data_IF_365220206045
#
_entry.id   IF_365220206045
#
_cell.length_a   1.000
_cell.length_b   1.000
_cell.length_c   1.000
_cell.angle_alpha   90.00
_cell.angle_beta   90.00
_cell.angle_gamma   90.00
#
_symmetry.space_group_name_H-M   'P 1'
#
loop_
_entity.id
_entity.type
_entity.pdbx_description
1 polymer ?
#
# COMPACT_ATOMS: atom_id res chain seq x y z
N UNK A 1 20.62 -14.82 -65.08
CA UNK A 1 20.34 -13.94 -64.25
C UNK A 1 19.55 -14.51 -63.03
N UNK A 2 19.92 -15.09 -62.20
CA UNK A 2 19.40 -16.14 -60.77
C UNK A 2 18.54 -14.96 -60.32
N UNK A 3 17.46 -15.12 -60.00
CA UNK A 3 16.45 -14.17 -58.92
C UNK A 3 16.75 -15.41 -57.92
N UNK A 4 17.18 -14.73 -56.34
CA UNK A 4 16.92 -15.90 -55.34
C UNK A 4 16.06 -15.49 -54.80
N UNK A 5 15.40 -16.13 -54.05
CA UNK A 5 13.89 -15.69 -53.39
C UNK A 5 14.46 -14.92 -51.89
N UNK A 6 13.54 -13.98 -51.87
CA UNK A 6 13.43 -13.53 -50.35
C UNK A 6 13.39 -13.72 -48.99
N UNK A 7 13.67 -14.45 -48.57
CA UNK A 7 13.54 -15.49 -47.42
C UNK A 7 12.53 -14.53 -46.46
N UNK A 8 11.63 -15.24 -46.08
CA UNK A 8 10.64 -14.41 -45.26
C UNK A 8 11.51 -14.46 -43.75
N UNK A 9 11.92 -13.29 -43.53
CA UNK A 9 12.56 -13.45 -41.88
C UNK A 9 11.72 -13.67 -40.36
N UNK A 10 11.38 -14.82 -40.42
CA UNK A 10 11.34 -15.77 -38.86
C UNK A 10 11.11 -14.45 -37.36
N UNK A 11 9.90 -14.02 -37.37
CA UNK A 11 9.41 -13.66 -35.95
C UNK A 11 9.98 -14.86 -34.99
N UNK A 12 10.99 -14.52 -34.36
CA UNK A 12 11.07 -15.16 -32.51
C UNK A 12 10.07 -14.89 -31.52
N UNK A 13 10.07 -15.81 -30.62
CA UNK A 13 9.17 -15.07 -29.67
C UNK A 13 10.15 -13.97 -28.90
N UNK A 14 10.27 -12.61 -28.91
CA UNK A 14 10.81 -11.60 -28.23
C UNK A 14 9.66 -11.50 -27.11
N UNK A 15 8.90 -11.86 -26.95
CA UNK A 15 7.81 -11.52 -25.64
C UNK A 15 7.81 -12.25 -23.84
N UNK A 16 9.06 -12.69 -23.92
CA UNK A 16 9.47 -13.03 -22.60
C UNK A 16 10.11 -12.47 -21.45
N UNK A 17 11.36 -11.43 -22.36
CA UNK A 17 12.14 -11.02 -21.55
C UNK A 17 11.81 -9.38 -21.24
N UNK A 18 10.56 -8.52 -21.71
CA UNK A 18 9.78 -7.46 -21.48
C UNK A 18 9.01 -6.88 -19.81
N UNK A 19 8.42 -8.48 -19.48
CA UNK A 19 8.05 -8.50 -18.25
C UNK A 19 8.75 -8.18 -17.20
N UNK A 20 9.83 -8.64 -17.14
CA UNK A 20 10.41 -8.42 -15.86
C UNK A 20 11.04 -7.06 -15.89
N UNK A 21 11.15 -6.07 -17.11
CA UNK A 21 11.17 -4.41 -17.12
C UNK A 21 10.38 -3.63 -16.87
N UNK A 22 9.41 -4.16 -16.90
CA UNK A 22 7.89 -3.54 -16.72
C UNK A 22 7.56 -3.63 -15.10
N UNK A 23 8.13 -4.64 -14.63
CA UNK A 23 7.96 -5.15 -12.93
C UNK A 23 8.87 -4.08 -12.42
N UNK A 24 9.78 -4.25 -12.35
CA UNK A 24 10.79 -3.12 -12.10
C UNK A 24 10.83 -1.45 -11.90
N UNK A 25 9.74 -1.34 -12.88
CA UNK A 25 9.49 0.44 -13.40
C UNK A 25 7.98 0.34 -12.43
N UNK A 26 7.20 -0.60 -12.20
CA UNK A 26 6.47 -0.76 -10.93
C UNK A 26 6.34 -0.33 -9.76
N UNK A 27 7.93 -1.51 -9.34
CA UNK A 27 8.47 -1.18 -7.84
C UNK A 27 8.59 0.09 -7.64
N UNK A 28 9.02 1.04 -8.24
CA UNK A 28 9.68 2.74 -7.53
C UNK A 28 8.46 3.48 -8.09
N UNK A 29 6.86 3.32 -7.93
CA UNK A 29 5.84 3.86 -7.81
C UNK A 29 5.67 3.65 -6.23
N UNK A 30 5.50 5.50 -5.89
CA UNK A 30 5.55 5.65 -4.48
C UNK A 30 3.77 5.45 -3.91
N UNK A 31 3.69 4.74 -3.25
CA UNK A 31 3.07 4.05 -2.26
C UNK A 31 2.14 5.33 -0.84
N UNK A 32 1.33 6.08 -0.44
CA UNK A 32 0.68 6.43 0.69
C UNK A 32 0.57 5.40 2.03
N UNK A 33 1.18 4.89 2.88
CA UNK A 33 0.86 4.39 3.81
C UNK A 33 0.27 4.97 4.66
N UNK A 34 -0.85 4.55 5.37
CA UNK A 34 -1.52 5.45 6.34
C UNK A 34 -1.25 4.41 7.74
N UNK A 35 -1.22 5.10 8.54
CA UNK A 35 -1.04 4.06 10.04
C UNK A 35 -2.29 4.94 10.86
N UNK A 36 -3.41 4.26 11.81
CA UNK A 36 -4.73 4.85 12.23
C UNK A 36 -4.23 4.38 13.83
N UNK A 37 -4.55 5.25 14.47
CA UNK A 37 -4.76 5.09 15.94
C UNK A 37 -6.06 4.67 16.19
N UNK A 38 -6.96 4.68 15.43
CA UNK A 38 -8.11 4.49 15.99
C UNK A 38 -9.31 5.19 14.94
N UNK A 39 -10.77 5.10 14.62
CA UNK A 39 -12.08 5.17 14.67
C UNK A 39 -13.21 5.53 15.26
N UNK A 40 -13.81 6.55 15.03
CA UNK A 40 -15.36 6.38 15.15
C UNK A 40 -15.99 7.03 14.93
N UNK A 41 -17.02 7.06 15.12
CA UNK A 41 -18.49 7.50 14.17
C UNK A 41 -19.33 8.18 15.29
N UNK A 42 -19.80 9.52 14.77
CA UNK A 42 -20.25 10.76 15.62
C UNK A 42 -21.33 11.17 14.56
N UNK A 43 -22.81 11.51 15.47
CA UNK A 43 -23.54 11.99 14.70
C UNK A 43 -22.78 13.78 13.89
N UNK A 44 -23.29 14.23 13.08
CA UNK A 44 -23.14 15.21 12.22
C UNK A 44 -22.81 16.77 13.09
N UNK A 45 -24.23 16.60 13.78
CA UNK A 45 -24.17 17.20 15.20
C UNK A 45 -23.25 17.58 15.95
N UNK A 46 -22.90 16.53 16.20
CA UNK A 46 -21.44 16.19 17.76
C UNK A 46 -20.17 16.70 17.08
N UNK A 47 -20.04 16.16 15.95
CA UNK A 47 -18.52 17.13 14.92
C UNK A 47 -19.24 18.34 14.86
N UNK A 48 -20.41 18.72 14.54
CA UNK A 48 -20.12 20.63 14.62
C UNK A 48 -19.76 20.97 15.76
N UNK A 49 -20.15 20.80 16.95
CA UNK A 49 -19.52 21.35 18.43
C UNK A 49 -18.43 20.92 18.85
N UNK A 50 -17.31 20.04 17.93
CA UNK A 50 -16.64 20.15 18.35
C UNK A 50 -15.57 21.35 19.16
N UNK A 51 -14.98 21.80 19.84
CA UNK A 51 -14.28 23.04 19.64
C UNK A 51 -12.27 22.91 20.35
N UNK A 52 -11.70 23.35 20.63
CA UNK A 52 -10.09 23.58 20.71
C UNK A 52 -10.77 23.19 22.51
N UNK A 53 -9.60 21.42 22.68
CA UNK A 53 -9.45 20.91 23.89
C UNK A 53 -10.98 20.33 23.78
N UNK A 54 -11.77 19.79 23.11
CA UNK A 54 -12.87 18.51 23.09
C UNK A 54 -11.86 17.43 22.80
N UNK A 55 -12.10 16.12 24.16
CA UNK A 55 -11.79 14.92 23.51
C UNK A 55 -12.71 14.02 23.04
N UNK A 56 -12.22 13.25 22.02
CA UNK A 56 -13.34 12.17 20.94
C UNK A 56 -12.55 11.20 21.17
N UNK A 57 -13.45 9.87 21.84
CA UNK A 57 -12.74 8.57 21.84
C UNK A 57 -13.21 7.91 20.57
N UNK A 58 -12.31 7.44 20.55
CA UNK A 58 -12.09 6.00 19.32
C UNK A 58 -11.84 4.96 19.80
N UNK A 59 -12.54 4.18 18.60
CA UNK A 59 -12.71 2.60 18.89
C UNK A 59 -11.12 1.84 18.81
N UNK A 60 -11.17 1.25 19.58
CA UNK A 60 -9.81 0.57 19.85
C UNK A 60 -9.26 0.72 21.48
N UNK A 61 -8.49 -0.50 22.01
CA UNK A 61 -8.41 0.04 23.46
C UNK A 61 -6.96 0.29 23.54
N UNK A 62 -6.64 1.34 24.08
CA UNK A 62 -5.15 1.57 24.34
C UNK A 62 -4.30 0.66 24.80
N UNK A 63 -2.93 0.50 23.73
CA UNK A 63 -1.62 -1.16 23.99
C UNK A 63 -2.02 -1.81 23.47
N UNK A 64 -3.59 -1.51 21.82
CA UNK A 64 -3.40 -2.77 21.21
C UNK A 64 -2.95 -1.94 19.66
N UNK A 65 -2.09 -3.00 18.87
CA UNK A 65 -1.48 -2.50 17.42
C UNK A 65 -2.11 -1.82 16.53
N UNK A 66 -1.64 -0.55 16.22
CA UNK A 66 -2.75 -0.21 15.28
C UNK A 66 -2.94 -0.56 13.84
N UNK A 67 -3.74 -0.16 13.18
CA UNK A 67 -3.67 -0.39 12.00
C UNK A 67 -2.87 0.20 11.33
N UNK A 68 -2.23 -0.65 9.89
CA UNK A 68 -1.40 -0.39 8.96
C UNK A 68 -2.08 -0.39 7.47
N UNK A 69 -2.50 0.42 6.79
CA UNK A 69 -3.30 0.63 5.63
C UNK A 69 -2.54 1.41 4.43
N UNK A 70 -3.04 0.49 3.18
CA UNK A 70 -2.84 1.30 2.06
C UNK A 70 -4.14 1.33 1.13
N UNK A 71 -4.24 2.51 0.29
CA UNK A 71 -5.36 2.40 -0.25
C UNK A 71 -6.84 2.67 0.42
N UNK A 72 -6.97 2.20 1.90
CA UNK A 72 -7.72 2.27 2.78
C UNK A 72 -8.10 0.46 3.11
N UNK A 73 -7.34 -0.49 2.54
CA UNK A 73 -7.16 -0.91 2.63
C UNK A 73 -6.22 -1.82 4.29
N UNK A 74 -6.69 -2.50 4.77
CA UNK A 74 -5.87 -3.17 6.06
C UNK A 74 -4.73 -4.00 5.55
N UNK A 75 -3.33 -3.80 5.97
CA UNK A 75 -2.22 -4.35 5.06
C UNK A 75 -1.51 -5.11 6.44
N UNK A 76 -1.21 -4.59 7.62
CA UNK A 76 -0.27 -4.91 8.64
C UNK A 76 -1.14 -4.05 9.85
N UNK A 77 -0.55 -5.23 10.91
CA UNK A 77 -0.62 -4.15 12.20
C UNK A 77 0.84 -3.96 12.75
N UNK A 78 0.62 -2.89 13.62
CA UNK A 78 2.43 -2.45 14.29
C UNK A 78 2.29 -1.88 15.64
N UNK A 79 2.95 -1.85 16.74
CA UNK A 79 2.98 -0.97 17.51
C UNK A 79 3.69 0.02 17.40
N UNK A 80 3.37 1.41 17.82
CA UNK A 80 4.71 2.76 17.53
C UNK A 80 5.54 2.55 18.74
N UNK A 81 6.65 2.96 17.73
CA UNK A 81 8.45 2.80 18.48
C UNK A 81 8.42 4.21 18.16
N UNK A 82 9.58 4.61 19.02
CA UNK A 82 10.45 5.93 18.72
C UNK A 82 11.97 5.58 18.48
N UNK A 83 12.29 6.21 17.23
CA UNK A 83 13.47 5.78 16.85
C UNK A 83 14.27 7.02 16.56
N UNK A 84 14.89 7.57 17.11
CA UNK A 84 16.13 9.06 16.50
C UNK A 84 15.15 9.78 16.92
N UNK A 85 14.27 10.11 18.31
CA UNK A 85 13.27 11.18 18.49
C UNK A 85 12.35 10.97 17.62
N UNK A 86 11.92 10.11 16.60
CA UNK A 86 10.52 10.31 15.56
C UNK A 86 9.78 9.11 15.67
N UNK A 87 8.91 9.36 15.70
CA UNK A 87 7.56 8.23 15.45
C UNK A 87 8.17 7.34 14.21
N UNK A 88 7.78 6.26 14.87
CA UNK A 88 8.29 4.75 13.98
C UNK A 88 7.05 3.93 14.36
N UNK A 89 6.63 2.97 13.19
CA UNK A 89 6.16 1.64 13.62
C UNK A 89 6.58 0.20 13.29
N UNK A 90 6.60 -0.34 14.04
CA UNK A 90 7.21 -1.69 14.20
C UNK A 90 5.81 -2.76 14.06
N UNK A 91 6.53 -3.33 13.07
CA UNK A 91 5.02 -4.28 12.07
C UNK A 91 5.10 -5.80 12.89
N UNK A 92 4.02 -5.82 13.41
CA UNK A 92 3.88 -7.07 14.28
C UNK A 92 3.38 -8.09 13.59
N UNK A 93 2.04 -7.73 12.86
CA UNK A 93 1.88 -8.83 12.18
C UNK A 93 1.74 -8.02 10.48
N UNK A 94 1.31 -9.19 9.24
CA UNK A 94 1.68 -8.10 8.06
C UNK A 94 1.35 -9.19 6.79
N UNK A 95 -0.11 -8.69 5.89
CA UNK A 95 -0.08 -9.93 5.13
C UNK A 95 0.47 -10.03 3.80
N UNK A 96 0.57 -11.18 2.95
CA UNK A 96 1.77 -11.54 2.12
C UNK A 96 2.17 -10.52 0.99
N UNK A 97 2.96 -10.86 0.52
CA UNK A 97 3.43 -9.40 -0.31
C UNK A 97 2.40 -9.21 -1.75
N UNK A 98 2.02 -10.84 -1.84
CA UNK A 98 1.45 -10.90 -3.14
C UNK A 98 0.18 -10.50 -2.65
N UNK A 99 -0.48 -10.77 -1.63
CA UNK A 99 -2.20 -10.30 -1.28
C UNK A 99 -1.70 -8.57 -1.39
N UNK A 100 -0.91 -7.78 -0.62
CA UNK A 100 -0.40 -6.53 -0.88
C UNK A 100 -0.18 -5.77 -2.11
N UNK A 101 -0.08 -6.38 -2.75
CA UNK A 101 0.01 -6.46 -4.64
C UNK A 101 -1.54 -6.34 -5.16
N UNK A 102 -2.12 -7.51 -4.92
CA UNK A 102 -3.36 -7.17 -5.31
C UNK A 102 -4.45 -5.98 -4.43
N UNK A 103 -4.39 -5.53 -3.19
CA UNK A 103 -4.53 -4.44 -2.72
C UNK A 103 -4.60 -3.31 -3.48
N UNK A 104 -3.20 -2.99 -3.87
CA UNK A 104 -2.73 -1.81 -4.92
C UNK A 104 -3.55 -1.79 -5.89
N UNK A 105 -4.04 -2.38 -6.67
CA UNK A 105 -4.39 -2.69 -7.67
C UNK A 105 -5.83 -2.41 -7.45
N UNK A 106 -6.24 -2.19 -6.20
CA UNK A 106 -8.03 -1.66 -6.15
C UNK A 106 -8.58 -0.75 -5.78
#
# INVERSE_FOLDING_TARGET
ASAKPHVLEQFGPSGIASTANDLDMILDIPVQLTVELGRTKMPIKNLLQLAQGSVVELAGMAGEPLDVMINGFLIAQGEVVVVNDKLGIRLTDIITPSERLRRLNR
#
